data_IF_716870638341
#
_entry.id   IF_716870638341
#
_cell.length_a   1.000
_cell.length_b   1.000
_cell.length_c   1.000
_cell.angle_alpha   90.00
_cell.angle_beta   90.00
_cell.angle_gamma   90.00
#
_symmetry.space_group_name_H-M   'P 1'
#
loop_
_entity.id
_entity.type
_entity.pdbx_description
1 polymer ?
#
# COMPACT_ATOMS: atom_id res chain seq x y z
N UNK A 1 26.94 21.83 35.55
CA UNK A 1 26.68 21.22 36.56
C UNK A 1 26.43 20.09 36.36
N UNK A 2 27.44 19.20 36.51
CA UNK A 2 27.89 17.64 36.36
C UNK A 2 26.50 16.42 36.99
N UNK A 3 25.69 16.05 36.54
CA UNK A 3 24.96 15.11 37.35
C UNK A 3 25.27 13.46 36.59
N UNK A 4 26.24 12.89 37.18
CA UNK A 4 26.43 11.46 36.75
C UNK A 4 25.45 10.70 37.44
N UNK A 5 24.52 9.78 36.81
CA UNK A 5 23.82 8.51 37.38
C UNK A 5 24.26 7.11 36.78
N UNK A 6 24.91 6.48 37.51
CA UNK A 6 25.15 5.19 38.15
C UNK A 6 23.63 3.72 37.36
N UNK A 7 23.99 3.10 36.68
CA UNK A 7 24.57 1.97 36.97
C UNK A 7 22.88 0.80 37.73
N UNK A 8 22.43 0.31 37.13
CA UNK A 8 21.88 -1.27 37.76
C UNK A 8 21.58 -2.10 36.33
N UNK A 9 21.95 -2.86 36.13
CA UNK A 9 21.31 -4.12 35.11
C UNK A 9 20.77 -5.04 36.02
N UNK A 10 19.41 -5.57 35.35
CA UNK A 10 19.49 -7.27 36.05
C UNK A 10 18.85 -7.81 34.14
N UNK A 11 20.26 -8.49 34.84
CA UNK A 11 19.43 -10.33 34.22
C UNK A 11 18.50 -10.82 34.31
N UNK A 12 17.65 -11.20 33.62
CA UNK A 12 16.69 -12.12 33.77
C UNK A 12 17.02 -13.97 32.61
N UNK A 13 17.53 -14.41 33.10
CA UNK A 13 18.07 -15.90 32.38
C UNK A 13 16.61 -16.71 33.00
N UNK A 14 15.31 -17.54 32.19
CA UNK A 14 14.98 -18.40 32.29
C UNK A 14 14.82 -19.15 31.47
N UNK A 15 15.59 -20.09 31.19
CA UNK A 15 14.87 -21.41 30.36
C UNK A 15 15.09 -22.47 31.25
N UNK A 16 13.60 -23.63 30.88
CA UNK A 16 13.40 -25.12 31.09
C UNK A 16 12.31 -25.36 30.67
N UNK A 17 11.99 -25.88 29.40
CA UNK A 17 12.49 -27.69 29.33
C UNK A 17 11.30 -27.67 29.23
N UNK A 18 10.70 -28.28 28.04
CA UNK A 18 9.92 -29.23 28.09
C UNK A 18 9.97 -31.21 28.66
N UNK A 19 8.59 -31.78 28.98
CA UNK A 19 9.03 -32.87 29.24
C UNK A 19 7.17 -33.83 28.94
N UNK A 20 7.66 -34.25 28.01
CA UNK A 20 6.93 -35.15 27.32
C UNK A 20 6.35 -36.12 28.12
N UNK A 21 5.06 -36.96 27.82
CA UNK A 21 4.83 -38.51 28.41
C UNK A 21 3.70 -38.62 27.94
N UNK A 22 4.10 -39.86 27.04
CA UNK A 22 2.87 -40.60 26.33
C UNK A 22 2.50 -41.40 27.46
N UNK A 23 1.41 -42.20 27.35
CA UNK A 23 0.47 -43.01 28.01
C UNK A 23 -0.90 -43.72 27.11
N UNK A 24 -0.67 -44.61 26.78
CA UNK A 24 -1.38 -45.55 25.99
C UNK A 24 -2.54 -46.06 26.88
N UNK A 25 -3.92 -46.61 26.12
CA UNK A 25 -4.56 -47.58 26.84
C UNK A 25 -6.44 -46.95 26.95
N UNK A 26 -7.73 -46.81 26.66
CA UNK A 26 -8.02 -48.10 26.32
C UNK A 26 -9.10 -48.78 27.21
N UNK A 27 -10.43 -48.66 26.49
CA UNK A 27 -11.78 -49.31 26.28
C UNK A 27 -12.37 -49.72 27.84
N UNK A 28 -13.61 -49.53 28.17
CA UNK A 28 -14.92 -50.26 27.49
C UNK A 28 -16.20 -49.67 28.48
N UNK A 29 -16.77 -48.95 28.09
CA UNK A 29 -18.30 -49.48 28.35
C UNK A 29 -18.99 -49.09 29.53
N UNK A 30 -20.10 -48.62 29.80
CA UNK A 30 -21.43 -49.12 30.03
C UNK A 30 -22.84 -48.51 30.19
N UNK A 31 -23.85 -49.27 29.42
CA UNK A 31 -25.09 -48.99 28.96
C UNK A 31 -26.03 -47.99 29.52
N UNK A 32 -26.65 -47.96 28.56
CA UNK A 32 -28.42 -47.46 28.70
C UNK A 32 -28.99 -46.01 28.30
N UNK A 33 -30.22 -45.87 28.08
CA UNK A 33 -31.05 -46.62 27.45
C UNK A 33 -31.98 -46.06 26.47
N UNK A 34 -32.25 -46.70 25.12
CA UNK A 34 -33.63 -46.73 24.58
C UNK A 34 -34.75 -45.84 24.28
N UNK A 35 -35.13 -45.81 22.68
CA UNK A 35 -36.57 -45.35 22.49
C UNK A 35 -36.64 -45.20 20.96
N UNK A 36 -36.65 -46.57 20.20
CA UNK A 36 -37.54 -46.91 19.57
C UNK A 36 -37.55 -47.02 18.03
N UNK A 37 -38.47 -47.16 17.36
CA UNK A 37 -37.93 -47.85 15.32
C UNK A 37 -39.67 -47.78 15.51
N UNK A 38 -39.26 -47.15 13.72
CA UNK A 38 -40.42 -47.41 13.07
C UNK A 38 -39.37 -47.56 11.59
N UNK A 39 -39.35 -48.72 11.07
CA UNK A 39 -39.24 -49.39 10.05
C UNK A 39 -40.53 -49.14 8.42
N UNK A 40 -39.99 -49.07 7.50
CA UNK A 40 -40.70 -49.79 6.46
C UNK A 40 -39.94 -49.89 4.94
N UNK A 41 -39.07 -50.18 4.36
CA UNK A 41 -38.97 -51.72 3.34
C UNK A 41 -39.33 -50.54 2.04
N UNK A 42 -38.39 -50.54 0.86
CA UNK A 42 -38.04 -52.53 1.11
C UNK A 42 -37.21 -52.93 -0.79
N UNK A 43 -36.33 -53.58 -0.77
CA UNK A 43 -35.30 -54.05 -1.76
C UNK A 43 -36.02 -54.07 -3.01
N UNK A 44 -35.06 -53.57 -3.77
CA UNK A 44 -33.49 -54.78 -4.44
C UNK A 44 -32.97 -54.57 -5.52
N UNK A 45 -31.67 -54.55 -5.88
CA UNK A 45 -30.73 -55.73 -6.27
C UNK A 45 -30.49 -55.01 -7.61
N UNK A 46 -28.50 -55.08 -7.79
CA UNK A 46 -27.77 -55.76 -8.43
C UNK A 46 -27.38 -54.96 -9.88
N UNK A 47 -26.07 -54.84 -9.50
CA UNK A 47 -24.88 -54.97 -10.87
C UNK A 47 -24.94 -53.89 -11.63
N UNK A 48 -23.68 -53.05 -12.54
CA UNK A 48 -22.71 -53.86 -12.23
C UNK A 48 -21.33 -52.53 -12.44
N UNK A 49 -20.17 -52.40 -11.77
CA UNK A 49 -18.83 -52.57 -12.16
C UNK A 49 -18.57 -51.95 -13.30
N UNK A 50 -17.67 -50.56 -13.37
CA UNK A 50 -16.65 -50.19 -14.22
C UNK A 50 -16.25 -49.15 -13.66
N UNK A 51 -14.69 -49.55 -12.93
CA UNK A 51 -13.28 -48.85 -12.63
C UNK A 51 -14.07 -47.62 -13.12
N UNK A 52 -13.46 -46.63 -12.74
CA UNK A 52 -11.89 -45.03 -12.58
C UNK A 52 -12.05 -44.19 -11.68
N UNK A 53 -10.54 -44.52 -11.00
CA UNK A 53 -9.75 -44.10 -10.02
C UNK A 53 -9.79 -42.43 -10.53
N UNK A 54 -9.83 -41.75 -9.54
CA UNK A 54 -10.21 -39.95 -10.39
C UNK A 54 -10.49 -38.93 -9.32
N UNK A 55 -9.79 -38.98 -8.28
CA UNK A 55 -9.58 -37.85 -7.45
C UNK A 55 -10.50 -36.91 -6.67
N UNK A 56 -10.35 -37.54 -5.16
CA UNK A 56 -11.28 -36.85 -4.25
C UNK A 56 -10.94 -34.83 -4.70
N UNK A 57 -11.34 -34.36 -5.36
CA UNK A 57 -12.01 -32.61 -5.45
C UNK A 57 -12.65 -32.39 -4.12
N UNK A 58 -12.02 -32.23 -3.09
CA UNK A 58 -12.97 -31.23 -2.04
C UNK A 58 -13.66 -30.58 -2.13
N UNK A 59 -15.13 -30.56 -2.69
CA UNK A 59 -15.63 -29.60 -1.72
C UNK A 59 -15.45 -28.47 -1.11
N UNK A 60 -14.45 -27.80 -1.67
CA UNK A 60 -14.70 -26.60 -0.70
C UNK A 60 -16.07 -25.64 -0.94
N UNK A 61 -16.41 -25.32 0.27
CA UNK A 61 -17.52 -24.78 1.09
C UNK A 61 -17.91 -23.61 0.22
N UNK A 62 -19.19 -23.47 -0.77
CA UNK A 62 -19.12 -22.15 -1.71
C UNK A 62 -19.92 -21.43 -0.49
N UNK A 63 -19.84 -21.35 0.43
CA UNK A 63 -21.03 -20.04 1.65
C UNK A 63 -19.82 -18.87 1.90
N UNK A 64 -18.58 -18.73 1.55
CA UNK A 64 -17.37 -18.33 1.90
C UNK A 64 -17.04 -17.18 0.55
N UNK A 65 -16.90 -17.47 0.04
CA UNK A 65 -16.42 -17.13 -1.71
C UNK A 65 -16.85 -15.70 -1.96
N UNK A 66 -16.45 -14.45 -1.88
CA UNK A 66 -16.97 -13.58 -2.62
C UNK A 66 -17.04 -13.11 -4.17
N UNK A 67 -17.98 -12.48 -4.36
CA UNK A 67 -18.17 -12.69 -5.87
C UNK A 67 -17.99 -10.78 -5.85
N UNK A 68 -17.73 -10.34 -7.73
CA UNK A 68 -17.43 -9.21 -7.94
C UNK A 68 -18.00 -8.33 -7.04
N UNK A 69 -19.13 -8.25 -7.13
CA UNK A 69 -20.32 -7.41 -6.49
C UNK A 69 -20.58 -7.91 -4.39
N UNK A 70 -20.62 -7.13 -3.69
CA UNK A 70 -20.48 -7.88 -2.54
C UNK A 70 -21.28 -6.36 -1.58
N UNK A 71 -21.99 -7.05 -0.68
CA UNK A 71 -22.15 -6.00 0.17
C UNK A 71 -21.06 -5.99 1.45
N UNK A 72 -21.18 -5.39 2.09
CA UNK A 72 -20.28 -4.73 3.19
C UNK A 72 -21.50 -5.44 4.57
N UNK A 73 -20.93 -6.24 5.35
CA UNK A 73 -21.42 -6.66 6.47
C UNK A 73 -22.06 -5.96 7.45
N UNK A 74 -22.94 -6.17 8.30
CA UNK A 74 -23.01 -5.37 9.44
C UNK A 74 -21.93 -4.88 10.57
N UNK A 75 -20.92 -5.65 10.46
CA UNK A 75 -20.30 -5.28 11.65
C UNK A 75 -18.92 -4.77 10.60
N UNK A 76 -18.86 -4.50 9.06
CA UNK A 76 -18.01 -4.09 8.43
C UNK A 76 -16.75 -5.04 8.12
N UNK A 77 -16.81 -6.52 8.35
CA UNK A 77 -15.56 -7.00 8.13
C UNK A 77 -15.82 -7.86 7.06
N UNK A 78 -14.25 -8.03 6.31
CA UNK A 78 -14.78 -8.92 5.35
C UNK A 78 -13.37 -9.84 5.95
N UNK A 79 -13.81 -11.37 6.16
CA UNK A 79 -11.92 -11.86 6.82
C UNK A 79 -11.22 -12.60 6.09
N UNK A 80 -9.54 -12.80 6.19
CA UNK A 80 -9.37 -13.46 5.85
C UNK A 80 -9.59 -14.41 4.97
N UNK A 81 -10.39 -15.31 5.18
CA UNK A 81 -10.89 -16.42 4.23
C UNK A 81 -11.50 -15.87 3.03
N UNK A 82 -12.33 -14.84 2.76
CA UNK A 82 -12.90 -14.15 2.31
C UNK A 82 -12.09 -13.54 1.53
N UNK A 83 -11.08 -12.50 1.55
CA UNK A 83 -10.08 -12.11 0.99
C UNK A 83 -9.15 -13.00 -0.15
N UNK A 84 -9.01 -14.31 0.54
CA UNK A 84 -8.38 -15.24 0.17
C UNK A 84 -8.52 -16.25 -1.03
N UNK A 85 -10.25 -15.84 -1.02
CA UNK A 85 -11.14 -16.48 -2.44
C UNK A 85 -11.06 -15.18 -3.69
N UNK A 86 -10.03 -14.28 -3.62
CA UNK A 86 -10.04 -13.25 -4.45
C UNK A 86 -9.01 -13.03 -4.84
N UNK A 87 -7.93 -13.49 -4.08
CA UNK A 87 -5.92 -13.35 -4.10
C UNK A 87 -5.51 -13.58 -5.39
N UNK A 88 -4.69 -12.93 -5.71
CA UNK A 88 -4.54 -13.24 -7.37
C UNK A 88 -6.05 -13.64 -8.67
N UNK A 89 -6.92 -13.42 -8.22
CA UNK A 89 -7.66 -13.46 -9.10
C UNK A 89 -8.28 -12.43 -10.05
N UNK A 90 -8.19 -12.64 -11.42
CA UNK A 90 -8.36 -11.57 -12.30
C UNK A 90 -10.31 -10.85 -12.14
N UNK A 91 -9.93 -9.62 -12.28
CA UNK A 91 -11.34 -8.99 -11.79
C UNK A 91 -11.47 -7.88 -10.61
N UNK A 92 -11.83 -6.68 -10.60
CA UNK A 92 -13.00 -6.01 -9.66
C UNK A 92 -13.85 -6.64 -8.80
N UNK A 93 -13.59 -6.47 -7.35
CA UNK A 93 -14.29 -6.80 -6.60
C UNK A 93 -14.77 -5.65 -5.80
N UNK A 94 -16.09 -5.53 -5.61
CA UNK A 94 -17.15 -4.25 -5.38
C UNK A 94 -17.49 -4.50 -3.68
N UNK A 95 -17.26 -4.04 -2.86
CA UNK A 95 -17.87 -3.91 -1.34
C UNK A 95 -18.70 -2.92 -1.60
N UNK A 96 -19.85 -2.60 -1.34
CA UNK A 96 -20.91 -1.65 -0.86
C UNK A 96 -21.40 -0.96 -0.02
N UNK A 97 -20.91 -0.11 0.76
CA UNK A 97 -21.59 -0.03 1.94
C UNK A 97 -22.69 1.76 1.63
N UNK A 98 -23.41 1.66 2.97
CA UNK A 98 -23.94 2.99 2.82
C UNK A 98 -24.17 3.33 4.60
N UNK A 99 -23.96 4.45 4.66
CA UNK A 99 -24.66 5.36 5.94
C UNK A 99 -25.38 5.54 6.52
N UNK A 100 -25.85 5.52 7.76
CA UNK A 100 -27.50 6.01 7.93
C UNK A 100 -27.75 7.03 7.68
N UNK A 101 -27.44 8.40 7.74
CA UNK A 101 -27.18 9.15 6.58
C UNK A 101 -27.10 9.53 5.11
N UNK A 102 -27.43 8.38 4.72
CA UNK A 102 -27.50 8.54 3.26
C UNK A 102 -26.11 8.26 1.86
N UNK A 103 -25.28 8.35 2.53
CA UNK A 103 -24.24 8.57 1.87
C UNK A 103 -23.66 7.10 1.43
N UNK A 104 -23.56 6.74 0.29
CA UNK A 104 -22.78 5.14 -0.14
C UNK A 104 -21.15 5.55 -0.61
N UNK A 105 -21.17 4.36 -0.54
CA UNK A 105 -19.49 4.00 -0.40
C UNK A 105 -19.57 2.37 -1.30
N UNK A 106 -18.32 2.40 -2.68
CA UNK A 106 -17.48 0.60 -2.70
C UNK A 106 -16.28 1.24 -2.75
N UNK A 107 -16.22 -0.06 -1.60
CA UNK A 107 -14.67 -0.50 -2.44
C UNK A 107 -14.25 -1.26 -3.28
N UNK A 108 -13.76 -1.19 -3.91
CA UNK A 108 -12.68 -1.40 -4.84
C UNK A 108 -11.48 -2.10 -5.15
N UNK A 109 -11.26 -3.31 -5.21
CA UNK A 109 -10.05 -4.07 -4.98
C UNK A 109 -9.57 -4.64 -6.44
N UNK A 110 -9.00 -4.56 -6.91
CA UNK A 110 -8.13 -5.38 -8.13
C UNK A 110 -7.68 -6.76 -7.81
N UNK A 111 -8.49 -7.83 -7.64
CA UNK A 111 -7.97 -9.29 -7.03
C UNK A 111 -6.73 -9.85 -7.26
N UNK A 112 -6.06 -9.27 -8.68
CA UNK A 112 -4.78 -9.37 -9.09
C UNK A 112 -3.43 -8.93 -8.17
N UNK A 113 -3.86 -7.81 -7.44
CA UNK A 113 -2.82 -7.52 -6.71
C UNK A 113 -2.73 -7.52 -5.21
N UNK A 114 -4.24 -8.47 -4.92
CA UNK A 114 -3.81 -8.96 -3.58
C UNK A 114 -3.09 -10.44 -3.52
N UNK A 115 -1.94 -9.77 -3.05
CA UNK A 115 -0.96 -11.09 -2.72
C UNK A 115 -0.75 -11.76 -1.35
N UNK A 116 -1.24 -10.95 -0.40
CA UNK A 116 -1.10 -11.25 1.22
C UNK A 116 -2.76 -11.09 1.47
N UNK A 117 -3.69 -11.55 1.44
CA UNK A 117 -5.17 -11.75 2.09
C UNK A 117 -5.12 -12.20 3.11
N UNK A 118 -5.77 -10.51 3.72
CA UNK A 118 -5.40 -10.46 4.98
C UNK A 118 -7.40 -9.96 5.52
N UNK A 119 -7.61 -10.08 6.72
CA UNK A 119 -9.09 -9.51 7.72
C UNK A 119 -9.13 -7.58 6.43
N UNK A 120 -10.07 -7.31 6.26
CA UNK A 120 -10.35 -6.02 5.87
C UNK A 120 -11.61 -5.02 6.60
N UNK A 121 -11.70 -4.14 7.33
CA UNK A 121 -12.73 -3.49 8.09
C UNK A 121 -13.07 -2.46 7.27
N UNK A 122 -13.84 -2.46 6.72
CA UNK A 122 -14.49 -1.57 5.56
C UNK A 122 -15.54 -0.48 5.84
N UNK A 123 -16.29 -0.67 6.72
CA UNK A 123 -16.77 0.31 7.07
C UNK A 123 -16.17 1.82 6.84
N UNK A 124 -16.57 2.92 6.45
CA UNK A 124 -16.66 4.26 6.52
C UNK A 124 -17.57 5.09 7.15
N UNK A 125 -17.03 6.42 7.93
CA UNK A 125 -17.89 6.95 8.86
C UNK A 125 -17.65 8.57 7.79
N UNK A 126 -18.68 9.02 7.90
CA UNK A 126 -18.28 10.19 7.60
C UNK A 126 -18.99 11.67 8.18
N UNK A 127 -18.24 12.76 8.00
CA UNK A 127 -18.67 13.84 9.01
C UNK A 127 -18.60 15.13 8.26
N UNK A 128 -19.59 16.16 8.51
CA UNK A 128 -19.40 17.68 7.99
C UNK A 128 -19.14 18.51 9.09
N UNK A 129 -18.70 17.63 10.58
CA UNK A 129 -18.59 18.59 11.62
C UNK A 129 -17.18 19.32 11.51
N UNK A 130 -16.85 19.96 12.43
CA UNK A 130 -15.45 20.93 12.74
C UNK A 130 -14.87 20.91 11.61
N UNK A 131 -15.26 21.83 10.21
CA UNK A 131 -14.15 22.07 9.35
C UNK A 131 -13.56 22.83 8.58
N UNK A 132 -13.87 24.04 9.53
CA UNK A 132 -13.89 25.66 9.58
C UNK A 132 -12.91 25.91 9.18
N UNK A 133 -11.35 25.46 10.50
CA UNK A 133 -10.68 25.34 9.97
C UNK A 133 -9.56 24.59 8.88
N UNK A 134 -10.17 23.44 8.87
CA UNK A 134 -9.82 22.80 7.32
C UNK A 134 -10.06 23.57 6.20
N UNK A 135 -11.47 24.04 5.83
CA UNK A 135 -12.03 24.93 4.80
C UNK A 135 -10.79 25.92 4.79
N UNK A 136 -10.62 26.78 5.62
CA UNK A 136 -10.08 27.97 5.86
C UNK A 136 -8.21 28.04 5.57
N UNK A 137 -7.62 26.50 6.03
CA UNK A 137 -6.80 26.33 5.20
C UNK A 137 -6.57 25.66 3.61
N UNK A 138 -7.46 25.25 3.17
CA UNK A 138 -7.61 24.73 2.03
C UNK A 138 -8.27 26.58 0.90
N UNK A 139 -7.61 27.93 1.19
CA UNK A 139 -8.32 28.76 1.14
C UNK A 139 -9.80 29.21 0.77
N UNK A 140 -10.44 28.95 1.96
CA UNK A 140 -11.91 29.24 2.14
C UNK A 140 -12.30 27.69 1.19
N UNK A 141 -12.03 26.48 0.81
CA UNK A 141 -12.88 25.95 -0.39
C UNK A 141 -14.27 25.94 0.25
N UNK A 142 -14.97 25.44 -0.62
CA UNK A 142 -16.55 25.83 -0.52
C UNK A 142 -17.17 24.28 0.01
N UNK A 143 -16.61 23.31 -0.14
CA UNK A 143 -16.89 22.08 0.27
C UNK A 143 -15.95 21.53 0.96
N UNK A 144 -15.74 20.66 1.95
CA UNK A 144 -15.34 19.55 2.44
C UNK A 144 -16.05 18.11 3.18
N UNK A 145 -15.62 17.55 3.09
CA UNK A 145 -16.46 16.41 3.94
C UNK A 145 -15.01 15.30 4.91
N UNK A 146 -15.39 15.20 5.73
CA UNK A 146 -14.38 13.69 6.73
C UNK A 146 -14.47 12.70 6.60
N UNK A 147 -13.52 11.68 5.81
CA UNK A 147 -13.67 10.70 5.52
C UNK A 147 -12.94 9.32 7.07
N UNK A 148 -13.84 8.99 7.56
CA UNK A 148 -12.55 8.46 8.95
C UNK A 148 -13.01 6.61 8.37
N UNK A 149 -11.35 6.21 8.24
CA UNK A 149 -11.31 4.74 7.93
C UNK A 149 -11.17 4.53 9.83
N UNK A 150 -11.37 3.04 9.39
CA UNK A 150 -11.35 1.62 10.65
C UNK A 150 -9.69 1.68 10.14
N UNK A 151 -8.79 1.80 11.27
CA UNK A 151 -6.92 0.62 11.21
C UNK A 151 -7.26 -0.63 11.23
N UNK A 152 -6.55 -0.60 9.76
CA UNK A 152 -6.28 -1.57 9.26
C UNK A 152 -5.06 -1.81 8.32
N UNK A 153 -4.52 -2.71 7.86
CA UNK A 153 -3.76 -3.05 6.68
C UNK A 153 -4.38 -3.41 5.39
N UNK A 154 -4.17 -2.76 4.58
CA UNK A 154 -4.76 -3.25 3.34
C UNK A 154 -4.57 -4.18 2.48
N UNK A 155 -5.21 -5.32 2.08
CA UNK A 155 -4.85 -6.76 1.76
C UNK A 155 -4.55 -5.94 0.17
N UNK A 156 -4.38 -4.92 -0.29
CA UNK A 156 -4.25 -4.37 -1.40
C UNK A 156 -4.49 -3.11 -1.74
N UNK A 157 -4.06 -1.73 -2.58
CA UNK A 157 -4.34 -0.61 -3.02
C UNK A 157 -5.71 -0.47 -3.43
N UNK A 158 -6.59 0.19 -2.88
CA UNK A 158 -8.13 0.04 -3.44
C UNK A 158 -8.43 1.36 -3.75
N UNK A 159 -9.68 1.48 -4.62
CA UNK A 159 -10.42 2.68 -4.82
C UNK A 159 -11.16 2.60 -3.86
N UNK A 160 -11.81 3.87 -3.36
CA UNK A 160 -12.78 4.32 -2.43
C UNK A 160 -13.51 5.33 -3.87
N UNK A 161 -14.81 4.91 -3.67
CA UNK A 161 -16.12 5.50 -4.66
C UNK A 161 -16.89 5.89 -3.46
N UNK A 162 -17.48 7.43 -3.40
CA UNK A 162 -18.27 8.04 -2.38
C UNK A 162 -19.05 8.82 -3.13
N UNK A 163 -20.97 8.60 -2.88
CA UNK A 163 -21.81 9.06 -3.62
C UNK A 163 -22.21 10.08 -2.68
N UNK A 164 -22.32 11.46 -2.85
CA UNK A 164 -23.09 11.70 -1.68
C UNK A 164 -24.69 12.18 -1.64
N UNK A 165 -24.81 12.62 -0.60
CA UNK A 165 -26.63 12.99 -0.79
C UNK A 165 -27.06 14.27 -1.58
N UNK A 166 -26.03 14.97 -2.17
CA UNK A 166 -26.65 16.32 -2.84
C UNK A 166 -24.87 16.69 -4.37
N UNK A 167 -25.81 17.39 -5.04
CA UNK A 167 -24.66 17.63 -5.79
C UNK A 167 -23.26 18.65 -5.39
N UNK A 168 -22.35 18.54 -5.41
CA UNK A 168 -20.67 19.69 -5.13
C UNK A 168 -20.57 20.35 -6.50
N UNK A 169 -21.18 21.57 -6.46
CA UNK A 169 -20.93 22.91 -7.35
C UNK A 169 -19.16 22.55 -7.29
N UNK A 170 -18.20 21.81 -7.85
CA UNK A 170 -17.05 21.28 -8.10
C UNK A 170 -16.17 20.79 -9.21
N UNK A 171 -15.27 21.12 -9.87
CA UNK A 171 -14.56 20.32 -10.97
C UNK A 171 -13.21 20.14 -10.32
N UNK A 172 -12.72 19.96 -9.11
CA UNK A 172 -11.85 19.58 -8.19
C UNK A 172 -11.88 19.09 -6.94
N UNK A 173 -11.63 18.12 -7.08
CA UNK A 173 -11.15 17.48 -5.48
C UNK A 173 -9.80 17.07 -4.82
N UNK A 174 -9.69 17.37 -3.24
CA UNK A 174 -8.11 16.93 -3.26
C UNK A 174 -8.34 15.85 -2.16
N UNK A 175 -8.16 14.64 -1.72
CA UNK A 175 -7.99 13.96 -0.88
C UNK A 175 -6.99 14.42 -0.15
N UNK A 176 -7.09 14.53 1.38
CA UNK A 176 -6.21 15.02 1.94
C UNK A 176 -6.03 14.41 3.06
N UNK A 177 -4.62 14.35 4.12
CA UNK A 177 -5.21 14.19 5.70
C UNK A 177 -4.79 15.70 6.48
N UNK A 178 -5.79 16.14 7.31
CA UNK A 178 -5.38 17.21 8.44
C UNK A 178 -4.58 16.90 9.76
N UNK A 179 -3.51 17.24 10.12
CA UNK A 179 -2.89 17.15 11.26
C UNK A 179 -1.73 18.31 11.53
N UNK A 180 -1.25 18.77 12.87
CA UNK A 180 -0.14 19.54 13.35
C UNK A 180 -1.02 20.62 12.82
N UNK A 181 -2.49 21.21 12.52
CA UNK A 181 -2.98 22.63 11.60
C UNK A 181 -2.59 22.56 10.69
N UNK A 182 -1.92 21.73 9.69
CA UNK A 182 -1.88 21.76 8.17
C UNK A 182 -2.49 20.69 7.57
N UNK A 183 -2.82 20.97 6.36
CA UNK A 183 -3.25 20.10 4.70
C UNK A 183 -1.99 19.47 4.31
N UNK A 184 -1.91 17.55 3.92
CA UNK A 184 -1.14 17.31 3.53
C UNK A 184 -2.12 16.54 2.04
N UNK A 185 -1.65 17.23 1.05
CA UNK A 185 -2.32 16.29 0.02
C UNK A 185 -2.56 14.69 -0.25
N UNK A 186 -2.93 14.09 -0.23
CA UNK A 186 -2.46 12.46 -0.57
C UNK A 186 -3.12 12.03 -2.51
N UNK A 187 -4.31 12.71 -2.61
CA UNK A 187 -4.15 12.33 -3.57
C UNK A 187 -5.24 13.39 -4.81
N UNK A 188 -5.33 13.31 -5.81
CA UNK A 188 -6.34 14.40 -6.71
C UNK A 188 -7.40 13.36 -7.10
N UNK A 189 -8.47 13.60 -6.08
CA UNK A 189 -9.70 12.80 -6.59
C UNK A 189 -10.54 13.13 -7.69
N UNK A 190 -11.44 12.28 -8.28
CA UNK A 190 -11.95 12.01 -9.07
C UNK A 190 -13.57 12.79 -8.89
N UNK A 191 -13.96 13.73 -9.37
CA UNK A 191 -15.82 14.14 -9.42
C UNK A 191 -16.12 13.74 -10.42
N UNK A 192 -17.48 13.47 -10.50
CA UNK A 192 -18.38 13.24 -11.88
C UNK A 192 -19.98 13.52 -11.00
N UNK A 193 -20.93 13.85 -12.12
CA UNK A 193 -21.99 13.99 -11.32
C UNK A 193 -23.25 12.70 -12.37
N UNK A 194 -23.79 11.75 -11.07
CA UNK A 194 -24.26 10.71 -11.40
C UNK A 194 -26.09 11.28 -11.03
N UNK A 195 -26.53 10.52 -11.46
CA UNK A 195 -28.30 10.27 -10.84
C UNK A 195 -28.42 9.97 -10.13
N UNK A 196 -29.19 9.96 -9.18
CA UNK A 196 -29.59 9.40 -7.03
C UNK A 196 -30.09 8.15 -7.70
N UNK A 197 -30.74 7.24 -8.74
CA UNK A 197 -30.90 6.33 -8.69
C UNK A 197 -30.04 5.29 -10.04
N UNK A 198 -29.02 5.61 -10.15
CA UNK A 198 -28.39 5.06 -10.75
C UNK A 198 -27.50 3.71 -10.02
N UNK A 199 -28.28 2.88 -9.84
CA UNK A 199 -27.52 1.35 -9.68
C UNK A 199 -27.03 0.89 -10.31
N UNK A 200 -25.44 0.86 -10.16
CA UNK A 200 -24.88 0.49 -11.24
C UNK A 200 -24.71 0.24 -12.89
N UNK A 201 -23.99 0.79 -13.48
CA UNK A 201 -24.00 1.48 -14.89
C UNK A 201 -23.41 -0.23 -15.90
N UNK A 202 -23.98 -0.94 -15.91
CA UNK A 202 -23.44 -1.81 -17.32
C UNK A 202 -23.86 -1.92 -18.18
N UNK A 203 -25.14 -0.79 -18.29
CA UNK A 203 -25.71 -0.80 -19.73
C UNK A 203 -25.28 0.18 -20.64
N UNK A 204 -25.02 0.09 -21.38
CA UNK A 204 -24.67 1.77 -22.23
C UNK A 204 -26.24 1.14 -23.01
N UNK A 205 -26.72 2.44 -22.45
CA UNK A 205 -28.02 3.13 -23.54
C UNK A 205 -29.18 3.66 -22.27
N UNK A 206 -29.11 4.72 -21.70
CA UNK A 206 -29.94 5.57 -21.73
C UNK A 206 -29.26 7.80 -21.92
N UNK A 207 -30.16 7.39 -22.85
CA UNK A 207 -30.66 9.46 -23.16
C UNK A 207 -30.35 10.00 -22.44
N UNK A 208 -30.02 11.08 -22.30
CA UNK A 208 -29.65 12.44 -21.70
C UNK A 208 -30.90 13.12 -21.43
N UNK A 209 -31.62 12.91 -20.46
CA UNK A 209 -32.81 13.75 -19.88
C UNK A 209 -32.29 14.23 -18.31
N UNK A 210 -32.42 15.44 -18.67
CA UNK A 210 -31.66 16.43 -17.38
C UNK A 210 -32.68 15.85 -16.19
N UNK A 211 -32.00 14.87 -14.97
CA UNK A 211 -32.45 14.43 -14.13
C UNK A 211 -32.91 15.83 -13.13
N UNK A 212 -33.53 15.91 -12.34
CA UNK A 212 -33.35 16.95 -11.60
C UNK A 212 -32.87 16.70 -9.86
N UNK A 213 -32.49 14.98 -10.10
CA UNK A 213 -31.61 14.80 -8.90
C UNK A 213 -30.21 14.11 -9.11
N UNK A 214 -29.39 15.42 -9.08
CA UNK A 214 -27.90 14.61 -9.91
C UNK A 214 -27.06 14.78 -8.43
N UNK A 215 -26.69 13.87 -8.19
CA UNK A 215 -25.65 13.86 -7.16
C UNK A 215 -23.74 14.01 -7.51
N UNK A 216 -22.83 14.39 -6.43
CA UNK A 216 -21.56 13.87 -6.86
C UNK A 216 -21.31 12.38 -6.50
N UNK A 217 -20.45 11.95 -7.37
CA UNK A 217 -19.49 10.75 -6.99
C UNK A 217 -17.96 10.97 -7.38
N UNK A 218 -17.35 11.11 -6.10
CA UNK A 218 -16.08 11.10 -5.81
C UNK A 218 -15.16 9.73 -5.50
N UNK A 219 -13.99 9.53 -6.33
CA UNK A 219 -12.97 8.49 -6.34
C UNK A 219 -11.55 8.73 -6.32
N UNK A 220 -11.17 8.05 -5.63
CA UNK A 220 -9.70 8.58 -5.12
C UNK A 220 -9.12 6.96 -4.35
N UNK A 221 -7.77 7.29 -3.92
CA UNK A 221 -7.31 5.43 -4.41
C UNK A 221 -6.62 5.52 -2.55
N UNK A 222 -7.16 4.68 -1.82
CA UNK A 222 -7.10 4.76 -0.12
C UNK A 222 -5.96 3.48 -0.48
N UNK A 223 -4.73 4.11 0.26
CA UNK A 223 -3.60 3.37 0.05
C UNK A 223 -3.07 3.16 1.46
N UNK A 224 -3.60 3.87 2.37
CA UNK A 224 -3.28 3.54 3.78
C UNK A 224 -4.90 3.56 4.41
N UNK A 225 -5.18 2.56 5.90
CA UNK A 225 -6.14 2.92 6.45
C UNK A 225 -5.86 2.58 7.68
N UNK A 226 -4.27 3.78 8.55
CA UNK A 226 -4.13 3.88 9.66
C UNK A 226 -5.07 4.17 11.12
N UNK A 227 -6.81 4.70 10.62
CA UNK A 227 -7.39 4.99 11.76
C UNK A 227 -7.18 6.32 11.97
N UNK A 228 -6.46 7.19 10.63
CA UNK A 228 -6.73 8.61 11.16
C UNK A 228 -7.88 9.36 9.74
N UNK A 229 -8.56 10.43 10.51
CA UNK A 229 -9.27 10.97 9.87
C UNK A 229 -8.45 11.83 8.61
N UNK A 230 -9.34 11.99 7.40
CA UNK A 230 -8.74 12.22 6.32
C UNK A 230 -10.26 13.15 5.73
N UNK A 231 -10.06 13.81 4.57
CA UNK A 231 -10.48 15.12 4.38
C UNK A 231 -10.96 15.04 2.81
N UNK A 232 -11.83 15.09 2.38
CA UNK A 232 -12.44 15.24 0.88
C UNK A 232 -12.47 16.78 0.88
N UNK A 233 -11.58 17.57 0.11
CA UNK A 233 -11.84 18.94 0.27
C UNK A 233 -11.94 19.56 -1.53
N UNK A 234 -13.29 20.31 -1.69
CA UNK A 234 -13.57 20.56 -3.18
C UNK A 234 -13.98 21.94 -3.75
N UNK A 235 -13.80 22.57 -4.53
CA UNK A 235 -13.86 24.07 -5.12
C UNK A 235 -13.81 24.16 -6.82
N UNK A 236 -13.93 24.73 -7.40
CA UNK A 236 -13.64 25.32 -8.43
C UNK A 236 -11.67 25.72 -8.91
N UNK A 237 -11.06 25.24 -9.85
CA UNK A 237 -10.16 25.41 -10.41
C UNK A 237 -9.73 27.07 -10.83
N UNK A 238 -10.65 27.73 -10.75
CA UNK A 238 -11.13 29.36 -11.47
C UNK A 238 -10.69 30.40 -10.30
N UNK A 239 -10.72 29.60 -8.74
CA UNK A 239 -10.83 30.78 -7.64
C UNK A 239 -9.39 31.34 -6.87
N UNK A 240 -8.77 30.49 -7.42
CA UNK A 240 -7.27 30.54 -7.04
C UNK A 240 -6.45 31.64 -7.41
N UNK A 241 -6.68 32.79 -7.77
CA UNK A 241 -6.04 34.60 -8.07
C UNK A 241 -6.95 35.20 -7.81
N UNK A 242 -6.68 36.20 -6.66
CA UNK A 242 -6.35 37.30 -6.54
C UNK A 242 -6.39 37.71 -4.67
N UNK A 243 -5.21 37.97 -4.29
CA UNK A 243 -4.51 39.24 -3.99
C UNK A 243 -2.90 39.19 -3.72
N UNK A 244 -2.20 39.91 -4.19
CA UNK A 244 -1.04 40.66 -3.34
C UNK A 244 -0.28 41.44 -4.62
N UNK A 245 -0.62 42.98 -4.78
CA UNK A 245 0.47 43.65 -5.32
C UNK A 245 1.96 44.06 -4.57
N UNK A 246 3.20 44.04 -5.24
CA UNK A 246 4.12 45.04 -5.63
C UNK A 246 4.63 44.80 -6.65
N UNK A 247 4.66 46.16 -7.45
CA UNK A 247 5.06 46.58 -8.88
C UNK A 247 6.65 46.80 -8.49
N UNK A 248 7.22 46.80 -9.93
CA UNK A 248 8.02 47.74 -10.76
C UNK A 248 8.47 47.16 -11.83
N UNK A 249 7.77 48.20 -12.87
CA UNK A 249 7.33 48.42 -14.44
C UNK A 249 9.25 48.54 -14.91
N UNK A 250 9.21 47.20 -16.24
CA UNK A 250 10.11 48.19 -17.12
C UNK A 250 9.01 47.56 -18.44
N UNK A 251 8.78 48.72 -19.41
CA UNK A 251 8.21 48.41 -20.72
C UNK A 251 9.32 47.94 -21.81
N UNK A 252 9.38 47.32 -22.63
CA UNK A 252 9.02 47.26 -23.84
C UNK A 252 9.59 46.58 -24.64
N UNK A 253 9.08 45.97 -25.81
CA UNK A 253 8.42 45.99 -26.99
C UNK A 253 8.56 44.35 -28.05
N UNK A 254 7.81 43.42 -28.02
CA UNK A 254 6.73 44.18 -29.41
C UNK A 254 7.13 43.41 -30.90
N UNK A 255 6.53 42.31 -31.33
CA UNK A 255 6.29 42.12 -32.56
C UNK A 255 5.67 40.46 -32.71
N UNK A 256 4.53 40.69 -33.30
CA UNK A 256 3.79 39.66 -34.12
C UNK A 256 4.20 39.24 -35.19
N UNK A 257 4.51 37.81 -35.35
CA UNK A 257 3.52 36.72 -36.73
C UNK A 257 4.36 35.74 -37.34
N UNK A 258 3.66 35.04 -37.14
CA UNK A 258 3.23 33.70 -38.16
C UNK A 258 3.99 33.17 -39.19
N UNK A 259 4.81 31.88 -39.68
CA UNK A 259 4.54 31.04 -39.84
C UNK A 259 5.33 31.10 -41.87
N UNK A 260 5.99 30.16 -41.87
CA UNK A 260 5.91 29.10 -43.59
C UNK A 260 7.61 29.44 -43.66
N UNK A 261 8.60 28.86 -44.00
CA UNK A 261 8.44 27.28 -45.66
C UNK A 261 9.90 27.53 -46.04
N UNK A 262 10.32 26.48 -46.34
CA UNK A 262 10.95 25.70 -47.70
C UNK A 262 12.10 25.74 -47.66
N UNK A 263 12.76 24.79 -47.37
CA UNK A 263 13.59 23.92 -48.09
C UNK A 263 14.73 23.48 -48.89
N UNK A 264 14.72 22.09 -48.44
CA UNK A 264 15.85 21.40 -49.62
C UNK A 264 17.19 20.57 -48.67
N UNK A 265 16.87 19.02 -48.66
CA UNK A 265 16.54 18.29 -49.74
C UNK A 265 17.21 16.55 -49.62
N UNK A 266 16.63 16.00 -49.70
CA UNK A 266 16.72 14.34 -50.50
C UNK A 266 17.59 13.83 -49.81
N UNK A 267 17.80 12.21 -49.63
CA UNK A 267 17.15 11.34 -50.12
C UNK A 267 16.91 10.44 -49.80
N UNK A 268 16.49 9.05 -49.23
CA UNK A 268 16.35 7.70 -50.29
C UNK A 268 17.58 6.54 -49.37
N UNK A 269 16.74 5.62 -49.25
CA UNK A 269 15.81 4.44 -49.46
C UNK A 269 16.16 3.22 -48.75
N UNK A 270 15.17 2.43 -48.59
CA UNK A 270 15.07 1.01 -48.05
C UNK A 270 15.81 -0.19 -46.66
N UNK A 271 15.12 -0.62 -45.80
CA UNK A 271 14.13 -1.70 -46.30
C UNK A 271 14.85 -3.17 -46.60
N UNK A 272 14.74 -3.81 -45.42
CA UNK A 272 13.81 -5.18 -44.89
C UNK A 272 14.19 -5.78 -44.00
N UNK A 273 13.28 -6.31 -43.41
CA UNK A 273 13.35 -7.41 -42.54
C UNK A 273 13.76 -8.58 -42.78
N UNK A 274 14.05 -9.82 -42.10
CA UNK A 274 13.89 -11.22 -42.14
C UNK A 274 13.95 -11.93 -41.07
N UNK A 275 13.05 -12.71 -40.47
CA UNK A 275 13.28 -13.96 -39.32
C UNK A 275 13.95 -14.68 -40.02
N UNK A 276 14.32 -15.66 -39.24
CA UNK A 276 15.04 -17.21 -39.73
C UNK A 276 15.08 -18.01 -37.99
N UNK A 277 14.34 -19.18 -37.83
CA UNK A 277 14.14 -20.40 -37.07
C UNK A 277 15.22 -21.19 -37.49
N UNK A 278 15.45 -22.10 -36.40
CA UNK A 278 16.03 -23.46 -36.68
C UNK A 278 16.84 -23.74 -35.34
N UNK A 279 16.53 -24.81 -34.09
CA UNK A 279 16.85 -26.03 -34.00
C UNK A 279 18.38 -26.74 -33.42
N UNK A 280 17.64 -26.92 -32.30
CA UNK A 280 18.79 -28.70 -31.55
C UNK A 280 20.02 -27.80 -30.46
N UNK A 281 19.74 -28.42 -29.37
CA UNK A 281 18.93 -29.68 -28.66
C UNK A 281 20.25 -30.87 -28.00
N UNK A 282 20.10 -30.95 -26.57
CA UNK A 282 21.29 -31.39 -25.66
C UNK A 282 20.37 -31.59 -24.08
N UNK A 283 20.20 -32.68 -23.77
CA UNK A 283 19.70 -33.38 -22.64
C UNK A 283 20.74 -33.44 -21.87
N UNK A 284 20.94 -33.27 -20.92
CA UNK A 284 21.35 -33.89 -19.46
C UNK A 284 20.87 -33.81 -17.73
N UNK A 285 20.16 -34.77 -17.50
CA UNK A 285 19.65 -34.87 -16.11
C UNK A 285 21.09 -34.85 -15.49
N UNK A 286 21.13 -34.57 -14.21
CA UNK A 286 21.94 -34.81 -13.48
C UNK A 286 21.12 -34.41 -11.86
N UNK A 287 20.99 -35.32 -10.48
CA UNK A 287 20.09 -35.41 -9.62
C UNK A 287 21.80 -35.23 -8.92
N UNK A 288 22.13 -34.21 -7.85
CA UNK A 288 23.27 -34.14 -6.60
C UNK A 288 22.87 -32.92 -5.53
N UNK A 289 21.78 -33.54 -4.97
CA UNK A 289 21.97 -33.31 -3.15
C UNK A 289 22.61 -32.13 -3.21
N UNK A 290 21.85 -30.95 -2.53
CA UNK A 290 22.43 -29.79 -1.27
C UNK A 290 23.74 -29.18 -1.17
N UNK A 291 23.93 -27.85 -1.45
CA UNK A 291 24.92 -27.13 -1.03
C UNK A 291 23.78 -26.18 -0.47
N UNK A 292 23.61 -25.68 1.03
CA UNK A 292 22.71 -24.08 1.28
C UNK A 292 24.13 -23.29 1.37
N UNK A 293 24.41 -22.75 0.30
CA UNK A 293 24.87 -22.22 -0.07
C UNK A 293 24.33 -20.46 1.11
N UNK A 294 24.76 -20.49 2.11
CA UNK A 294 24.02 -19.06 2.79
C UNK A 294 24.88 -18.09 2.08
N UNK A 295 24.24 -17.03 1.19
CA UNK A 295 24.10 -16.02 0.71
C UNK A 295 24.17 -14.73 2.08
N UNK A 296 25.52 -14.02 2.20
CA UNK A 296 25.51 -13.05 3.05
C UNK A 296 25.87 -11.53 2.99
N UNK A 297 25.21 -10.67 2.93
CA UNK A 297 25.36 -8.89 2.50
C UNK A 297 25.70 -8.65 3.87
N UNK A 298 26.31 -7.70 4.02
CA UNK A 298 26.31 -6.79 5.46
C UNK A 298 25.09 -5.38 4.84
N UNK A 299 24.31 -4.74 6.05
CA UNK A 299 23.76 -3.77 6.35
C UNK A 299 24.00 -3.16 7.83
N UNK A 300 24.02 -1.51 7.50
CA UNK A 300 23.52 -0.33 8.31
C UNK A 300 22.85 0.18 8.08
N UNK A 301 22.22 1.10 9.21
CA UNK A 301 21.59 1.81 9.17
C UNK A 301 22.07 3.30 10.23
N UNK A 302 22.34 4.39 10.00
CA UNK A 302 22.73 5.43 10.76
C UNK A 302 21.43 7.05 10.37
N UNK A 303 21.84 7.79 11.34
CA UNK A 303 21.38 8.85 11.35
C UNK A 303 22.10 10.43 11.62
N UNK A 304 23.52 9.85 11.63
CA UNK A 304 24.50 10.47 12.00
C UNK A 304 24.44 12.28 11.82
N UNK A 305 23.61 12.44 10.24
CA UNK A 305 23.30 13.66 9.78
C UNK A 305 22.62 14.90 10.91
N UNK A 306 21.29 14.27 11.74
CA UNK A 306 20.29 14.60 12.40
C UNK A 306 21.28 15.38 14.06
N UNK A 307 22.35 14.83 14.07
CA UNK A 307 23.46 15.56 15.27
C UNK A 307 23.91 16.80 14.82
N UNK A 308 24.45 17.15 13.21
CA UNK A 308 24.59 18.41 13.10
C UNK A 308 23.78 19.27 12.52
N UNK A 309 22.38 18.48 12.41
CA UNK A 309 20.97 19.34 12.04
C UNK A 309 19.92 19.74 13.26
N UNK A 310 20.53 19.19 14.58
CA UNK A 310 19.33 19.19 15.76
C UNK A 310 18.46 20.32 15.66
N UNK A 311 18.59 21.44 15.39
CA UNK A 311 17.79 22.41 15.60
C UNK A 311 16.29 22.59 14.37
N UNK A 312 16.62 21.97 13.44
CA UNK A 312 15.46 21.29 12.47
C UNK A 312 14.52 20.16 13.00
N UNK A 313 15.01 19.52 13.53
CA UNK A 313 15.05 17.87 14.08
C UNK A 313 13.59 18.58 15.04
N UNK A 314 12.21 17.83 14.48
CA UNK A 314 10.64 17.69 15.21
C UNK A 314 11.58 17.18 16.75
N UNK A 315 10.80 17.65 17.64
CA UNK A 315 11.16 17.90 18.93
C UNK A 315 10.54 16.58 19.27
N UNK A 316 9.52 16.02 19.17
CA UNK A 316 9.03 14.65 19.12
C UNK A 316 9.79 13.58 19.03
N UNK A 317 11.21 13.32 17.95
CA UNK A 317 11.33 12.90 17.19
C UNK A 317 13.06 12.59 17.86
N UNK A 318 13.25 13.42 19.38
CA UNK A 318 14.43 13.46 19.91
C UNK A 318 14.84 12.09 20.55
N UNK A 319 14.31 11.33 21.04
CA UNK A 319 14.53 10.42 21.89
C UNK A 319 14.55 9.05 20.84
N UNK A 320 14.62 9.34 19.36
CA UNK A 320 14.58 8.68 19.14
C UNK A 320 15.67 8.34 17.76
N UNK A 321 16.73 9.38 18.24
CA UNK A 321 18.02 9.44 17.62
C UNK A 321 19.28 8.90 18.37
N UNK A 322 20.12 8.22 18.37
CA UNK A 322 20.91 7.68 18.98
C UNK A 322 22.04 8.28 18.92
N UNK A 323 22.78 8.72 20.31
CA UNK A 323 23.69 9.81 20.63
C UNK A 323 24.72 9.62 19.48
N UNK A 324 25.46 8.52 19.09
CA UNK A 324 26.46 8.53 17.92
C UNK A 324 26.03 8.40 16.46
N UNK A 325 24.84 8.25 16.67
CA UNK A 325 24.06 8.82 14.74
C UNK A 325 23.83 6.83 14.66
N UNK A 326 24.14 6.04 15.31
CA UNK A 326 24.15 4.42 14.77
C UNK A 326 22.54 3.75 15.33
N UNK A 327 21.87 3.60 14.34
CA UNK A 327 20.48 2.99 14.59
C UNK A 327 20.55 1.73 14.70
N UNK A 328 21.59 0.86 13.75
CA UNK A 328 21.87 -0.32 13.89
C UNK A 328 23.48 -0.18 12.75
N UNK A 329 23.96 -0.72 13.66
CA UNK A 329 25.47 -1.27 13.20
C UNK A 329 25.78 -2.28 11.96
N UNK A 330 26.72 -1.65 11.51
CA UNK A 330 26.72 -3.08 10.14
C UNK A 330 26.72 -4.20 10.73
N UNK A 331 25.85 -5.20 10.22
CA UNK A 331 25.89 -6.57 10.82
C UNK A 331 25.57 -7.42 9.44
N UNK A 332 26.08 -8.58 9.48
CA UNK A 332 25.58 -9.53 8.62
C UNK A 332 24.24 -10.19 8.10
N UNK A 333 23.64 -9.90 7.57
CA UNK A 333 22.56 -10.58 7.07
C UNK A 333 22.43 -11.92 6.23
N UNK A 334 22.25 -12.67 6.09
CA UNK A 334 21.80 -13.91 5.11
C UNK A 334 20.58 -13.64 4.13
N UNK A 335 20.28 -13.50 3.13
CA UNK A 335 19.70 -13.60 1.70
C UNK A 335 18.93 -14.66 1.42
N UNK A 336 18.16 -14.93 0.57
CA UNK A 336 17.66 -15.50 -0.79
C UNK A 336 17.88 -14.71 -2.47
N UNK A 337 18.64 -15.68 -2.88
CA UNK A 337 18.75 -15.25 -4.18
C UNK A 337 17.76 -14.53 -5.12
N UNK A 338 17.75 -13.68 -5.57
CA UNK A 338 16.11 -12.82 -5.38
C UNK A 338 16.03 -11.68 -4.55
N UNK A 339 16.22 -11.55 -3.39
CA UNK A 339 15.46 -10.59 -2.66
C UNK A 339 16.34 -9.44 -2.72
N UNK A 340 15.53 -8.27 -2.49
CA UNK A 340 16.14 -6.82 -3.13
C UNK A 340 16.73 -5.76 -2.15
N UNK A 341 16.98 -5.25 -2.31
CA UNK A 341 17.62 -4.17 -0.74
C UNK A 341 16.47 -3.61 0.39
N UNK A 342 15.04 -3.85 -0.55
CA UNK A 342 13.78 -3.68 0.48
C UNK A 342 14.12 -4.83 1.49
N UNK A 343 13.59 -6.20 0.51
CA UNK A 343 13.80 -7.32 1.47
C UNK A 343 14.77 -7.27 3.04
N UNK A 344 16.04 -7.44 2.39
CA UNK A 344 17.32 -7.17 3.58
C UNK A 344 17.10 -6.15 4.04
N UNK A 345 16.85 -4.81 4.05
CA UNK A 345 16.11 -3.88 5.34
C UNK A 345 15.11 -4.38 6.01
N UNK A 346 13.87 -4.79 5.36
CA UNK A 346 12.64 -5.65 6.26
C UNK A 346 13.08 -6.45 7.24
N UNK A 347 13.91 -7.49 6.91
CA UNK A 347 14.55 -8.67 7.50
C UNK A 347 15.77 -8.08 8.38
N UNK A 348 16.16 -7.03 8.54
CA UNK A 348 17.38 -6.77 9.24
C UNK A 348 16.14 -6.16 10.42
N UNK A 349 15.65 -5.31 9.98
CA UNK A 349 14.67 -3.95 11.47
C UNK A 349 13.79 -5.21 12.13
N UNK A 350 13.27 -5.62 11.05
CA UNK A 350 12.17 -7.00 11.74
C UNK A 350 13.50 -7.82 13.00
N UNK A 351 14.22 -8.48 12.80
CA UNK A 351 15.69 -9.27 13.58
C UNK A 351 16.00 -8.07 14.60
N UNK A 352 16.26 -6.99 14.47
CA UNK A 352 16.84 -5.96 15.60
C UNK A 352 15.47 -5.38 16.48
N UNK A 353 14.32 -5.50 16.32
CA UNK A 353 13.00 -4.96 16.81
C UNK A 353 13.00 -3.15 16.37
N UNK A 354 13.52 -2.89 15.32
CA UNK A 354 13.56 -1.51 14.76
C UNK A 354 11.91 -1.59 13.96
N UNK A 355 11.74 0.09 13.95
CA UNK A 355 10.32 0.32 13.41
C UNK A 355 11.00 0.46 11.74
N UNK A 356 10.20 0.35 10.75
CA UNK A 356 10.43 0.61 9.55
C UNK A 356 8.82 0.72 8.61
N UNK A 357 8.73 1.81 8.39
CA UNK A 357 7.73 2.20 7.50
C UNK A 357 8.11 2.83 5.75
N UNK A 358 7.17 2.15 4.87
CA UNK A 358 7.50 2.22 3.75
C UNK A 358 6.01 1.89 3.14
N UNK A 359 6.02 2.74 1.92
CA UNK A 359 4.58 3.07 1.02
C UNK A 359 5.63 2.54 -0.72
N UNK A 360 4.57 1.03 -0.87
CA UNK A 360 4.99 1.21 -2.18
C UNK A 360 4.71 2.39 -2.94
N UNK A 361 5.18 2.31 -4.29
CA UNK A 361 5.28 3.53 -5.00
C UNK A 361 5.14 2.87 -6.59
N UNK A 362 4.13 2.64 -6.95
CA UNK A 362 3.33 1.65 -8.19
C UNK A 362 4.10 2.30 -9.20
N UNK A 363 4.65 3.57 -9.27
CA UNK A 363 5.08 4.30 -10.18
C UNK A 363 6.46 3.83 -10.97
N UNK A 364 6.97 3.49 -9.56
CA UNK A 364 8.36 3.41 -9.53
C UNK A 364 8.85 1.63 -8.86
N UNK A 365 7.73 0.74 -9.57
CA UNK A 365 7.77 -0.41 -8.67
C UNK A 365 8.66 -0.85 -7.89
N UNK A 366 8.62 -0.07 -7.01
CA UNK A 366 9.27 0.00 -5.73
C UNK A 366 8.68 0.66 -4.05
N UNK A 367 8.90 -0.46 -3.14
CA UNK A 367 8.64 0.54 -1.76
C UNK A 367 9.37 1.71 -1.76
N UNK A 368 9.02 2.82 -1.53
CA UNK A 368 10.11 3.93 -0.77
C UNK A 368 9.62 3.94 0.86
N UNK A 369 10.53 4.11 1.50
CA UNK A 369 11.27 4.32 2.77
C UNK A 369 10.64 5.48 3.31
N UNK A 370 9.72 5.73 3.97
CA UNK A 370 9.12 6.61 5.37
C UNK A 370 9.64 6.87 6.16
N UNK A 371 9.89 5.75 6.91
CA UNK A 371 10.50 5.98 8.08
C UNK A 371 10.98 4.73 8.59
N UNK A 372 12.28 4.57 9.22
CA UNK A 372 13.64 3.82 10.40
C UNK A 372 13.21 4.43 11.58
N UNK A 373 13.45 3.52 12.88
CA UNK A 373 13.13 3.93 14.26
C UNK A 373 12.58 4.43 14.78
N UNK A 374 11.22 5.27 13.83
CA UNK A 374 10.63 6.18 14.09
C UNK A 374 11.28 7.59 13.76
N UNK A 375 12.41 7.53 12.83
CA UNK A 375 12.45 9.01 12.18
C UNK A 375 11.89 8.83 10.53
N UNK A 376 11.24 9.56 9.84
CA UNK A 376 10.71 9.78 8.98
C UNK A 376 11.16 10.75 8.04
N UNK A 377 11.15 10.67 6.87
CA UNK A 377 10.85 11.69 5.92
C UNK A 377 10.40 13.24 6.63
N UNK A 378 10.87 14.10 6.27
CA UNK A 378 10.31 15.64 6.56
C UNK A 378 10.67 15.90 8.08
N UNK A 379 11.14 14.99 9.10
CA UNK A 379 11.63 15.34 10.54
C UNK A 379 13.05 16.31 10.65
N UNK A 380 13.86 16.44 9.74
CA UNK A 380 14.64 17.48 9.61
C UNK A 380 14.44 18.22 8.29
N UNK A 381 13.33 19.14 8.21
CA UNK A 381 13.02 19.70 7.55
C UNK A 381 12.49 19.23 5.44
N UNK A 382 11.94 19.77 5.13
CA UNK A 382 11.47 19.79 3.25
C UNK A 382 12.37 19.00 2.53
N UNK A 383 13.90 18.94 3.15
CA UNK A 383 15.10 18.26 2.09
C UNK A 383 15.51 16.95 2.85
N UNK A 384 14.76 16.32 4.20
CA UNK A 384 15.17 15.28 5.02
C UNK A 384 14.39 14.20 4.45
N UNK A 385 15.27 12.91 4.51
CA UNK A 385 14.43 11.19 4.72
C UNK A 385 15.67 10.19 4.19
N UNK A 386 15.57 8.90 3.71
CA UNK A 386 16.16 8.11 3.91
C UNK A 386 16.54 8.00 2.46
N UNK A 387 17.96 7.74 2.62
CA UNK A 387 18.43 7.03 1.71
C UNK A 387 19.29 5.81 1.40
N UNK A 388 19.81 5.49 0.36
CA UNK A 388 20.49 3.58 0.44
C UNK A 388 21.44 3.58 -0.28
N UNK A 389 23.04 3.16 0.37
CA UNK A 389 23.79 2.89 -0.43
C UNK A 389 24.13 1.29 -0.78
N UNK A 390 24.56 0.94 -2.11
CA UNK A 390 25.42 -0.39 -2.46
C UNK A 390 26.78 0.08 -2.70
N UNK A 391 27.74 -0.69 -1.91
CA UNK A 391 28.98 -0.30 -1.68
C UNK A 391 29.62 0.72 -2.11
N UNK A 392 28.89 1.70 -1.80
CA UNK A 392 29.23 3.42 -1.72
C UNK A 392 28.67 3.79 -2.32
N UNK A 393 27.81 3.60 -3.48
CA UNK A 393 26.98 4.04 -4.85
C UNK A 393 25.59 3.99 -4.47
N UNK A 394 25.27 5.38 -4.74
CA UNK A 394 23.80 5.50 -4.29
C UNK A 394 22.80 5.37 -5.35
N UNK A 395 22.19 4.28 -5.55
CA UNK A 395 20.89 4.03 -6.79
C UNK A 395 20.14 4.95 -6.77
N UNK A 396 19.90 5.44 -8.19
CA UNK A 396 19.16 6.03 -8.56
C UNK A 396 17.28 5.69 -9.42
N UNK A 397 17.14 4.84 -8.36
CA UNK A 397 15.91 3.97 -8.12
C UNK A 397 15.73 3.07 -6.93
N UNK A 398 14.65 2.66 -6.97
CA UNK A 398 13.84 1.96 -5.76
C UNK A 398 14.53 1.06 -5.39
N UNK A 399 14.61 0.73 -3.85
CA UNK A 399 15.31 -0.19 -2.69
C UNK A 399 14.79 -1.83 -3.36
N UNK A 400 13.59 -1.98 -3.99
CA UNK A 400 12.78 -2.72 -4.63
C UNK A 400 13.34 -3.69 -6.01
N UNK A 401 14.14 -2.81 -6.63
CA UNK A 401 14.75 -3.31 -7.67
C UNK A 401 16.23 -3.72 -7.89
N UNK A 402 17.02 -3.42 -6.89
CA UNK A 402 18.18 -3.45 -6.48
C UNK A 402 18.21 -5.45 -5.97
N UNK A 403 19.05 -6.19 -6.89
CA UNK A 403 18.62 -7.55 -6.38
C UNK A 403 20.12 -7.70 -5.69
N UNK A 404 20.25 -8.05 -4.37
CA UNK A 404 21.39 -8.28 -3.56
C UNK A 404 22.34 -9.53 -3.99
N UNK A 405 23.70 -9.14 -3.66
CA UNK A 405 24.61 -9.98 -4.39
C UNK A 405 25.54 -9.91 -3.10
N UNK A 406 26.01 -11.95 -3.33
CA UNK A 406 26.57 -11.70 -2.12
C UNK A 406 28.21 -10.93 -1.69
N UNK A 407 28.08 -10.84 -0.29
CA UNK A 407 28.88 -9.85 -0.18
C UNK A 407 29.03 -7.77 -0.06
N UNK A 408 27.30 -8.21 -0.46
CA UNK A 408 27.14 -6.66 -0.69
C UNK A 408 27.05 -5.99 0.53
N UNK A 409 27.52 -4.35 0.75
CA UNK A 409 27.39 -3.66 2.03
C UNK A 409 26.57 -2.75 1.33
N UNK A 410 25.38 -2.57 2.13
CA UNK A 410 24.50 -2.03 1.64
C UNK A 410 23.50 -1.33 3.53
N UNK A 411 24.00 0.36 3.02
CA UNK A 411 23.82 0.97 3.84
C UNK A 411 22.66 2.17 3.87
N UNK A 412 22.15 2.56 5.11
CA UNK A 412 20.96 3.34 4.84
C UNK A 412 21.38 4.59 5.52
N UNK A 413 20.92 5.85 4.90
CA UNK A 413 21.71 6.81 5.91
C UNK A 413 20.17 8.02 5.84
N UNK A 414 20.03 8.78 6.71
CA UNK A 414 18.94 9.50 6.82
C UNK A 414 19.95 10.92 6.54
N UNK A 415 19.71 11.83 5.22
CA UNK A 415 19.79 13.17 5.04
C UNK A 415 18.91 14.01 5.63
N UNK A 416 19.38 15.10 6.13
CA UNK A 416 18.58 16.36 5.91
C UNK A 416 19.16 17.16 5.33
N UNK A 417 19.95 17.45 3.91
CA UNK A 417 20.16 17.98 2.60
C UNK A 417 20.54 17.10 1.17
N UNK A 418 18.99 16.60 0.96
CA UNK A 418 18.54 15.85 -0.73
C UNK A 418 20.16 15.08 -0.29
N UNK A 419 20.74 14.15 0.25
CA UNK A 419 22.14 13.34 -0.19
C UNK A 419 22.97 13.67 -0.19
N UNK A 420 23.26 15.47 -0.10
CA UNK A 420 24.80 15.94 -0.01
C UNK A 420 25.32 16.05 0.97
N UNK A 421 24.74 15.65 2.47
CA UNK A 421 25.54 15.64 3.47
C UNK A 421 25.69 13.87 4.19
N UNK A 422 25.56 13.42 2.97
CA UNK A 422 25.20 11.57 3.25
C UNK A 422 26.06 10.68 2.28
N UNK A 423 26.88 11.90 1.38
CA UNK A 423 27.61 11.91 0.32
C UNK A 423 27.38 11.43 -1.08
N UNK A 424 26.08 11.50 -1.06
CA UNK A 424 25.53 11.48 -3.01
C UNK A 424 25.85 12.93 -3.64
N UNK A 425 27.11 12.51 -4.58
CA UNK A 425 27.43 13.81 -5.47
C UNK A 425 26.56 14.01 -6.42
N UNK A 426 25.15 13.82 -6.66
CA UNK A 426 24.31 14.10 -7.46
C UNK A 426 23.18 15.01 -7.25
N UNK A 427 23.54 15.96 -5.99
CA UNK A 427 22.68 17.20 -5.83
C UNK A 427 22.83 18.49 -6.65
N UNK A 428 22.54 18.49 -7.82
CA UNK A 428 22.43 19.79 -8.75
C UNK A 428 21.16 19.90 -9.51
#
# INVERSE_FOLDING_TARGET
>A
MKIKNKLTGLILCLALSAASLTGCGGEKASESVRSEAVQDTAKTDKKADTDKKETKAEKKNDKNALKEDNQIPEDGVITKEQMESIAGEKGEYRFHGETSDGISYTWIYDGSKIKNPIEQKLKVEFSEENLDEIKKAADDAPYALQVKLQEMELAAPATLEVTLNEKWDADRVLYCIYEDEQLYQLDDAKIENVGKDAEDSSKEDVSKEESENEVSKISFQVNKADGDVYVLLAGSSEDSSEDTQDSSEDAQTGEENTSEDASGNDSQVADEQTESDGSDGSDDSSDSSSQEENHICTISIECSSILDNWDDLKSSKAEFVPSDGWILYTSEISFTPGDTVFDVLKSACSQAGIQMSSRYTPMYGSYYIEGINQLYEFDCGQNSGWMYSVNGWFPNYGCSEYKVEDGDNIEWKYTCNLGSDVGNGYAG
#
